data_IF_292825977020
#
_entry.id   IF_292825977020
#
_cell.length_a   1.000
_cell.length_b   1.000
_cell.length_c   1.000
_cell.angle_alpha   90.00
_cell.angle_beta   90.00
_cell.angle_gamma   90.00
#
_symmetry.space_group_name_H-M   'P 1'
#
loop_
_entity.id
_entity.type
_entity.pdbx_description
1 polymer ?
#
# COMPACT_ATOMS: atom_id res chain seq x y z
N UNK A 1 4.10 51.11 30.59
CA UNK A 1 5.37 51.60 30.34
C UNK A 1 6.53 50.22 29.58
N UNK A 2 6.74 49.12 29.58
CA UNK A 2 7.19 48.08 28.68
C UNK A 2 7.03 48.90 27.08
N UNK A 3 5.91 48.78 26.36
CA UNK A 3 5.65 49.11 25.11
C UNK A 3 6.40 50.32 24.39
N UNK A 4 7.00 51.44 25.70
CA UNK A 4 7.95 52.51 25.50
C UNK A 4 9.33 52.08 25.51
N UNK A 5 9.84 51.46 26.45
CA UNK A 5 11.22 50.72 26.50
C UNK A 5 11.65 49.73 25.18
N UNK A 6 10.47 48.86 24.63
CA UNK A 6 10.87 48.18 23.54
C UNK A 6 10.32 48.97 22.06
N UNK A 7 10.28 50.40 22.28
CA UNK A 7 9.91 51.23 21.57
C UNK A 7 8.49 50.63 20.04
N UNK A 8 8.07 49.69 21.32
CA UNK A 8 6.74 48.91 20.22
C UNK A 8 5.63 49.32 20.69
N UNK A 9 4.43 49.06 19.84
CA UNK A 9 3.10 49.53 20.19
C UNK A 9 2.59 48.37 21.63
N UNK A 10 2.06 49.11 22.17
CA UNK A 10 1.18 48.54 23.10
C UNK A 10 0.69 47.00 23.00
N UNK A 11 -0.28 46.95 21.58
CA UNK A 11 -0.64 46.04 20.98
C UNK A 11 0.33 44.77 20.62
N UNK A 12 1.77 44.95 20.50
CA UNK A 12 2.95 44.47 19.50
C UNK A 12 3.45 44.02 20.87
N UNK A 13 3.45 44.56 22.09
CA UNK A 13 4.05 43.87 23.83
C UNK A 13 2.61 42.57 23.77
N UNK A 14 1.32 43.06 23.45
CA UNK A 14 0.57 41.57 24.00
C UNK A 14 0.62 40.67 23.31
N UNK A 15 1.25 40.87 21.50
CA UNK A 15 1.25 39.71 20.46
C UNK A 15 2.20 39.08 21.09
N UNK A 16 3.45 39.51 21.31
CA UNK A 16 4.85 39.31 21.89
C UNK A 16 4.54 37.87 23.04
N UNK A 17 3.55 38.45 24.45
CA UNK A 17 3.40 37.52 25.04
C UNK A 17 2.17 36.48 24.86
N UNK A 18 1.13 36.72 23.66
CA UNK A 18 0.51 35.71 23.65
C UNK A 18 1.66 34.62 22.54
N UNK A 19 2.77 34.95 21.80
CA UNK A 19 3.09 34.27 21.35
C UNK A 19 4.12 33.61 22.41
N UNK A 20 4.40 33.73 23.58
CA UNK A 20 5.14 33.40 23.94
C UNK A 20 6.78 33.38 24.36
N UNK A 21 6.79 35.04 23.32
CA UNK A 21 7.78 35.39 23.38
C UNK A 21 8.47 36.42 24.67
N UNK A 22 7.89 36.98 25.62
CA UNK A 22 7.93 37.76 26.92
C UNK A 22 6.66 36.86 27.64
N UNK A 23 6.91 36.78 28.94
CA UNK A 23 6.56 36.28 29.99
C UNK A 23 5.64 37.06 30.93
N UNK A 24 4.31 37.20 31.29
CA UNK A 24 3.35 37.63 32.13
C UNK A 24 3.76 37.10 33.89
N UNK A 25 3.81 37.88 34.95
CA UNK A 25 3.74 37.13 35.91
C UNK A 25 2.28 37.57 36.57
N UNK A 26 1.60 37.10 37.10
CA UNK A 26 0.20 37.02 37.85
C UNK A 26 0.82 37.86 39.84
N UNK A 27 0.12 38.57 39.63
CA UNK A 27 0.35 39.65 41.10
C UNK A 27 -0.75 39.56 41.40
N UNK A 28 -0.90 39.82 42.75
CA UNK A 28 -2.54 40.34 43.46
C UNK A 28 -3.38 41.30 43.03
N UNK A 29 -2.64 42.23 41.91
CA UNK A 29 -3.04 43.66 41.34
C UNK A 29 -3.41 43.36 39.45
N UNK A 30 -3.37 41.74 39.24
CA UNK A 30 -3.40 41.49 37.95
C UNK A 30 -2.45 41.28 36.70
N UNK A 31 -2.47 40.91 35.97
CA UNK A 31 -0.90 40.50 35.03
C UNK A 31 -0.25 41.38 34.73
N UNK A 32 0.81 42.02 34.90
CA UNK A 32 2.20 42.56 35.07
C UNK A 32 3.48 41.61 34.32
N UNK A 33 4.54 42.70 34.19
CA UNK A 33 5.50 42.12 33.35
C UNK A 33 7.16 42.75 34.18
N UNK A 34 7.50 41.70 34.31
CA UNK A 34 8.49 41.71 34.75
C UNK A 34 10.18 42.74 34.33
N UNK A 35 10.61 43.65 34.48
CA UNK A 35 11.21 44.23 33.62
C UNK A 35 12.74 43.66 33.19
N UNK A 36 13.36 43.05 34.19
CA UNK A 36 14.67 42.49 33.65
C UNK A 36 14.35 41.22 32.85
N UNK A 37 13.49 40.31 33.38
CA UNK A 37 13.32 38.98 32.50
C UNK A 37 12.94 39.52 30.69
N UNK A 38 11.68 40.36 30.78
CA UNK A 38 11.19 40.84 29.99
C UNK A 38 12.37 41.39 29.07
N UNK A 39 12.94 42.24 29.24
CA UNK A 39 13.85 42.49 28.37
C UNK A 39 15.01 41.78 27.51
N UNK A 40 15.56 40.50 28.71
CA UNK A 40 16.68 39.91 28.30
C UNK A 40 15.76 38.53 27.12
N UNK A 41 14.57 38.03 27.25
CA UNK A 41 13.99 37.07 26.35
C UNK A 41 13.46 38.21 24.87
N UNK A 42 13.18 39.32 24.80
CA UNK A 42 13.02 40.47 24.14
C UNK A 42 14.23 40.53 23.06
N UNK A 43 15.49 40.47 24.35
CA UNK A 43 16.90 40.70 23.46
C UNK A 43 17.33 39.30 22.63
N UNK A 44 17.38 38.63 23.13
CA UNK A 44 17.77 37.16 22.68
C UNK A 44 16.30 37.01 21.56
N UNK A 45 14.97 37.52 21.53
CA UNK A 45 14.27 36.95 20.09
C UNK A 45 14.37 37.92 19.14
N UNK A 46 14.81 39.32 18.97
CA UNK A 46 15.77 39.88 18.39
C UNK A 46 16.78 39.83 17.87
N UNK A 47 18.18 38.92 18.67
CA UNK A 47 19.35 38.56 18.14
C UNK A 47 18.83 37.26 17.10
N UNK A 48 18.07 35.96 17.29
CA UNK A 48 17.57 34.92 16.82
C UNK A 48 16.45 35.69 15.26
N UNK A 49 15.99 36.93 15.20
CA UNK A 49 15.38 37.30 14.15
C UNK A 49 16.32 37.70 13.63
N UNK A 50 17.27 38.37 14.01
CA UNK A 50 18.14 39.12 13.39
C UNK A 50 19.36 38.22 12.58
N UNK A 51 19.69 37.08 13.39
CA UNK A 51 20.56 35.85 13.26
C UNK A 51 19.93 35.07 11.83
N UNK A 52 18.47 35.29 11.75
CA UNK A 52 17.51 34.43 10.42
C UNK A 52 17.82 33.03 11.19
N UNK A 53 17.42 32.45 12.19
CA UNK A 53 17.72 31.22 13.03
C UNK A 53 15.90 30.94 12.70
N UNK A 54 15.41 31.19 12.94
CA UNK A 54 13.78 31.16 13.14
C UNK A 54 13.58 30.78 11.37
N UNK A 55 14.38 31.14 10.13
CA UNK A 55 14.13 30.85 8.87
C UNK A 55 14.57 29.52 8.36
N UNK A 56 16.07 29.55 9.63
CA UNK A 56 16.83 28.64 8.77
C UNK A 56 16.32 26.92 9.37
N UNK A 57 15.67 26.78 10.89
CA UNK A 57 15.25 26.18 10.97
C UNK A 57 14.48 25.37 10.75
N UNK A 58 13.09 26.32 10.12
CA UNK A 58 11.78 25.99 9.38
C UNK A 58 12.38 25.33 7.74
N UNK A 59 13.52 26.17 7.50
CA UNK A 59 13.89 25.66 5.79
C UNK A 59 14.75 24.57 6.26
N UNK A 60 15.26 24.20 7.21
CA UNK A 60 16.58 22.95 7.54
C UNK A 60 15.25 21.80 7.60
N UNK A 61 13.81 21.94 8.48
CA UNK A 61 12.44 20.69 8.69
C UNK A 61 11.68 20.68 7.70
N UNK A 62 11.88 21.85 6.30
CA UNK A 62 10.94 21.32 5.26
C UNK A 62 12.03 20.37 4.65
N UNK A 63 13.76 21.34 4.25
CA UNK A 63 14.39 20.27 3.48
C UNK A 63 14.46 18.62 3.89
N UNK A 64 14.96 18.63 5.22
CA UNK A 64 14.68 16.92 5.67
C UNK A 64 13.40 16.42 6.01
N UNK A 65 12.06 17.03 5.36
CA UNK A 65 10.56 16.07 5.39
C UNK A 65 10.47 15.89 3.71
N UNK A 66 10.92 17.22 2.81
CA UNK A 66 11.59 16.95 1.59
C UNK A 66 12.06 15.64 1.18
N UNK A 67 13.55 15.58 1.81
CA UNK A 67 14.58 14.33 1.78
C UNK A 67 13.78 13.10 1.98
N UNK A 68 13.22 13.06 3.25
CA UNK A 68 12.21 11.92 3.72
C UNK A 68 11.23 11.60 2.56
N UNK A 69 10.43 12.37 1.90
CA UNK A 69 9.14 12.42 1.18
C UNK A 69 9.59 11.24 -0.07
N UNK A 70 11.17 12.35 -0.25
CA UNK A 70 11.57 11.75 -1.70
C UNK A 70 12.68 10.31 -1.82
N UNK A 71 12.75 10.18 -0.19
CA UNK A 71 13.65 8.40 -0.05
C UNK A 71 12.56 7.39 -0.20
N UNK A 72 11.66 8.19 0.78
CA UNK A 72 10.26 6.97 0.66
C UNK A 72 9.63 6.84 -0.68
N UNK A 73 9.37 7.53 -1.50
CA UNK A 73 9.04 7.79 -2.90
C UNK A 73 10.18 7.14 -3.43
N UNK A 74 11.22 6.91 -3.91
CA UNK A 74 12.68 6.18 -4.24
C UNK A 74 12.59 4.41 -3.62
N UNK A 75 12.23 4.19 -2.50
CA UNK A 75 12.21 2.68 -1.94
C UNK A 75 11.22 2.47 -2.59
N UNK A 76 9.78 3.16 -2.42
CA UNK A 76 8.05 2.49 -2.84
C UNK A 76 8.57 2.04 -4.65
N UNK A 77 9.36 2.66 -5.24
CA UNK A 77 9.99 2.89 -7.06
C UNK A 77 10.68 1.56 -6.73
N UNK A 78 11.47 1.57 -5.93
CA UNK A 78 12.39 0.56 -5.89
C UNK A 78 12.10 -0.89 -5.84
N UNK A 79 10.87 -0.93 -4.26
CA UNK A 79 10.31 -2.19 -4.42
C UNK A 79 9.35 -2.63 -5.28
N UNK A 80 8.45 -1.53 -5.93
CA UNK A 80 7.48 -2.10 -7.25
C UNK A 80 8.79 -2.40 -8.73
N UNK A 81 10.01 -2.21 -8.86
CA UNK A 81 10.66 -2.87 -9.89
C UNK A 81 11.27 -3.96 -9.48
N UNK A 82 11.37 -4.07 -7.92
CA UNK A 82 11.48 -5.25 -7.59
C UNK A 82 10.29 -6.85 -7.51
N UNK A 83 9.02 -5.87 -7.21
CA UNK A 83 8.11 -6.96 -7.41
C UNK A 83 8.21 -7.26 -9.02
N UNK A 84 7.89 -6.41 -9.99
CA UNK A 84 7.75 -6.81 -11.60
C UNK A 84 8.63 -7.59 -12.02
N UNK A 85 10.04 -7.51 -11.47
CA UNK A 85 11.18 -8.21 -11.45
C UNK A 85 10.69 -9.91 -11.69
N UNK A 86 10.37 -9.73 -9.85
CA UNK A 86 10.12 -11.25 -9.62
C UNK A 86 8.84 -11.66 -10.31
N UNK A 87 8.01 -10.80 -10.61
CA UNK A 87 6.36 -11.59 -11.68
C UNK A 87 6.68 -11.95 -13.09
N UNK A 88 8.13 -10.99 -13.46
CA UNK A 88 8.57 -11.83 -14.83
C UNK A 88 9.59 -13.08 -14.78
N UNK A 89 10.36 -13.05 -13.80
CA UNK A 89 10.93 -14.57 -13.26
C UNK A 89 10.15 -15.45 -12.99
N UNK A 90 8.67 -15.22 -12.78
CA UNK A 90 7.68 -15.98 -12.43
C UNK A 90 7.88 -16.97 -11.14
N UNK A 91 8.62 -15.79 -10.27
CA UNK A 91 8.51 -15.96 -8.82
C UNK A 91 7.30 -15.65 -7.92
N UNK A 92 7.00 -14.93 -8.41
CA UNK A 92 5.47 -13.93 -7.91
C UNK A 92 4.39 -14.05 -8.93
N UNK A 93 3.56 -13.81 -8.49
CA UNK A 93 1.77 -14.15 -9.45
C UNK A 93 0.70 -13.03 -8.45
N UNK A 94 0.47 -12.56 -9.09
CA UNK A 94 -1.12 -12.08 -8.66
C UNK A 94 -2.28 -12.94 -8.29
N UNK A 95 -3.12 -12.77 -7.11
CA UNK A 95 -4.04 -13.38 -6.48
C UNK A 95 -5.17 -13.87 -7.44
N UNK A 96 -5.01 -13.05 -8.36
CA UNK A 96 -6.29 -12.92 -9.66
C UNK A 96 -5.69 -14.41 -10.14
N UNK A 97 -4.83 -14.18 -11.26
CA UNK A 97 -4.25 -14.89 -12.38
C UNK A 97 -4.20 -17.18 -11.16
N UNK A 98 -3.56 -16.72 -10.01
CA UNK A 98 -3.91 -18.05 -9.40
C UNK A 98 -5.04 -18.23 -8.90
N UNK A 99 -6.00 -17.45 -9.04
CA UNK A 99 -7.71 -17.89 -8.89
C UNK A 99 -8.13 -18.37 -9.53
N UNK A 100 -7.74 -17.54 -11.09
CA UNK A 100 -8.58 -18.10 -12.22
C UNK A 100 -7.89 -19.75 -12.83
N UNK A 101 -6.32 -19.55 -12.53
CA UNK A 101 -5.81 -21.20 -12.86
C UNK A 101 -6.34 -22.51 -12.06
N UNK A 102 -6.60 -21.85 -10.82
CA UNK A 102 -7.19 -22.80 -10.34
C UNK A 102 -8.60 -23.53 -10.18
N UNK A 103 -9.52 -22.47 -10.64
CA UNK A 103 -10.92 -21.98 -11.24
C UNK A 103 -10.77 -22.62 -12.30
N UNK A 104 -9.72 -22.98 -13.11
CA UNK A 104 -9.89 -23.96 -14.99
C UNK A 104 -9.81 -25.00 -14.36
N UNK A 105 -8.71 -25.15 -13.44
CA UNK A 105 -8.45 -26.96 -13.27
C UNK A 105 -9.74 -27.56 -12.03
N UNK A 106 -10.22 -27.23 -11.64
CA UNK A 106 -11.21 -27.12 -10.92
C UNK A 106 -12.75 -27.46 -11.62
N UNK A 107 -12.87 -26.78 -12.81
CA UNK A 107 -14.01 -26.62 -13.92
C UNK A 107 -13.86 -28.17 -14.47
N UNK A 108 -12.52 -28.34 -14.66
CA UNK A 108 -12.09 -29.58 -15.59
C UNK A 108 -12.76 -30.66 -15.13
N UNK A 109 -12.03 -30.63 -13.65
CA UNK A 109 -12.48 -31.76 -12.96
C UNK A 109 -13.93 -31.90 -12.58
N UNK A 110 -14.94 -30.58 -12.65
CA UNK A 110 -16.11 -30.38 -12.70
C UNK A 110 -16.85 -31.77 -13.68
N UNK A 111 -16.30 -31.40 -14.69
CA UNK A 111 -16.36 -31.75 -16.32
C UNK A 111 -16.39 -33.15 -16.65
N UNK A 112 -15.95 -33.40 -16.14
CA UNK A 112 -14.99 -34.65 -16.02
C UNK A 112 -16.05 -35.51 -15.19
N UNK A 113 -16.58 -35.16 -14.21
CA UNK A 113 -17.37 -35.83 -13.19
C UNK A 113 -18.51 -35.58 -13.78
N UNK A 114 -18.97 -34.80 -14.18
CA UNK A 114 -20.45 -34.82 -14.86
C UNK A 114 -20.60 -35.61 -16.28
N UNK A 115 -19.28 -36.11 -17.06
CA UNK A 115 -19.55 -36.58 -17.91
C UNK A 115 -19.49 -38.72 -17.56
N UNK A 116 -18.74 -38.69 -16.65
CA UNK A 116 -18.11 -40.24 -15.71
C UNK A 116 -19.82 -40.86 -16.25
N UNK A 117 -20.88 -40.68 -15.51
CA UNK A 117 -22.08 -41.37 -15.74
C UNK A 117 -22.30 -41.83 -17.22
N UNK A 118 -22.34 -40.80 -18.30
CA UNK A 118 -22.93 -41.20 -20.07
C UNK A 118 -21.22 -42.22 -19.98
N UNK A 119 -19.88 -42.26 -19.93
CA UNK A 119 -18.95 -43.07 -20.29
C UNK A 119 -19.09 -43.57 -19.62
N UNK A 120 -19.40 -44.28 -18.49
CA UNK A 120 -19.51 -45.71 -17.75
C UNK A 120 -21.17 -46.47 -18.21
N UNK A 121 -22.24 -45.73 -19.07
CA UNK A 121 -22.95 -46.72 -19.17
C UNK A 121 -23.16 -47.66 -19.76
N UNK A 122 -22.53 -47.66 -20.77
CA UNK A 122 -22.09 -48.52 -21.92
C UNK A 122 -21.42 -50.18 -20.47
N UNK A 123 -20.94 -49.43 -20.20
CA UNK A 123 -20.04 -50.41 -19.71
C UNK A 123 -20.51 -51.20 -18.43
N UNK A 124 -21.42 -50.04 -17.18
CA UNK A 124 -21.97 -51.02 -16.41
C UNK A 124 -23.14 -51.83 -16.59
N UNK A 125 -24.03 -51.02 -17.74
CA UNK A 125 -24.95 -52.39 -18.87
C UNK A 125 -24.52 -53.55 -19.21
N UNK A 126 -23.01 -53.34 -19.12
CA UNK A 126 -22.69 -54.96 -19.80
C UNK A 126 -21.92 -55.97 -18.38
N UNK A 127 -22.50 -55.02 -17.08
CA UNK A 127 -21.47 -56.34 -15.72
C UNK A 127 -22.69 -56.83 -15.83
N UNK A 128 -21.73 -58.21 -14.85
CA UNK A 128 -22.79 -59.66 -14.71
C UNK A 128 -22.85 -59.21 -13.22
N UNK A 129 -22.10 -58.87 -12.65
CA UNK A 129 -21.83 -58.77 -11.07
C UNK A 129 -21.51 -57.40 -10.58
N UNK A 130 -22.14 -57.02 -9.20
CA UNK A 130 -21.86 -56.09 -8.74
C UNK A 130 -20.30 -55.27 -8.10
N UNK A 131 -19.31 -56.38 -8.07
CA UNK A 131 -18.15 -56.57 -7.64
C UNK A 131 -17.49 -55.55 -8.59
N UNK A 132 -17.97 -56.25 -10.43
CA UNK A 132 -17.41 -55.90 -11.55
C UNK A 132 -17.72 -54.31 -11.67
N UNK A 133 -18.87 -53.72 -11.54
CA UNK A 133 -19.67 -52.76 -11.62
C UNK A 133 -18.84 -51.79 -10.67
N UNK A 134 -18.58 -52.27 -9.39
CA UNK A 134 -17.39 -51.52 -8.30
C UNK A 134 -16.39 -50.89 -8.79
N UNK A 135 -15.56 -51.85 -9.19
CA UNK A 135 -14.43 -52.50 -9.74
C UNK A 135 -14.35 -51.09 -10.38
N UNK A 136 -15.08 -51.00 -11.83
CA UNK A 136 -15.09 -50.16 -12.97
C UNK A 136 -14.79 -48.80 -12.56
N UNK A 137 -15.80 -48.53 -11.61
CA UNK A 137 -16.33 -47.26 -10.86
C UNK A 137 -15.67 -46.44 -10.43
N UNK A 138 -15.09 -47.44 -9.22
CA UNK A 138 -13.39 -47.32 -8.75
C UNK A 138 -12.37 -46.66 -9.83
N UNK A 139 -12.22 -47.20 -10.96
CA UNK A 139 -10.50 -46.94 -11.83
C UNK A 139 -11.30 -45.82 -12.67
N UNK A 140 -12.56 -45.36 -12.73
CA UNK A 140 -13.03 -43.84 -13.75
C UNK A 140 -12.67 -43.25 -12.31
N UNK A 141 -12.64 -42.92 -10.98
CA UNK A 141 -12.60 -42.44 -9.89
C UNK A 141 -11.47 -42.06 -9.60
N UNK A 142 -10.49 -43.20 -9.63
CA UNK A 142 -9.43 -42.73 -9.75
C UNK A 142 -8.24 -42.19 -10.42
N UNK A 143 -8.78 -42.40 -11.78
CA UNK A 143 -8.64 -41.69 -13.15
C UNK A 143 -8.56 -40.08 -12.64
N UNK A 144 -9.86 -40.04 -12.14
CA UNK A 144 -10.15 -38.36 -12.17
C UNK A 144 -9.62 -37.57 -11.45
N UNK A 145 -9.32 -38.76 -9.96
CA UNK A 145 -8.07 -38.19 -9.08
C UNK A 145 -6.66 -38.02 -9.08
N UNK A 146 -6.51 -38.69 -10.09
CA UNK A 146 -5.38 -38.78 -11.15
C UNK A 146 -4.79 -37.27 -11.62
N UNK A 147 -6.27 -36.87 -12.93
CA UNK A 147 -6.21 -35.71 -13.58
C UNK A 147 -5.86 -34.35 -12.11
N UNK A 148 -6.55 -34.42 -10.86
CA UNK A 148 -6.41 -33.44 -9.88
C UNK A 148 -5.36 -33.37 -9.45
N UNK A 149 -4.65 -34.11 -9.02
CA UNK A 149 -3.21 -34.42 -8.19
C UNK A 149 -2.30 -34.12 -9.36
N UNK A 150 -2.15 -34.56 -10.37
CA UNK A 150 -1.20 -33.93 -11.21
C UNK A 150 -1.07 -32.70 -11.80
N UNK A 151 -1.94 -31.65 -11.01
CA UNK A 151 -1.58 -30.80 -11.51
C UNK A 151 -0.03 -29.50 -11.05
N UNK A 152 0.14 -29.33 -12.23
CA UNK A 152 1.68 -28.57 -11.77
C UNK A 152 1.44 -27.47 -12.61
N UNK A 153 2.43 -26.77 -11.69
CA UNK A 153 2.22 -25.36 -11.98
C UNK A 153 3.09 -25.31 -13.77
N UNK A 154 2.64 -24.15 -14.60
CA UNK A 154 2.59 -24.58 -15.83
C UNK A 154 3.30 -22.35 -16.29
N UNK A 155 4.73 -22.07 -16.00
CA UNK A 155 4.98 -20.56 -16.07
C UNK A 155 4.51 -20.03 -17.85
N UNK A 156 4.28 -21.21 -18.65
CA UNK A 156 3.60 -20.22 -19.92
C UNK A 156 2.19 -19.38 -19.52
N UNK A 157 1.15 -20.54 -18.97
CA UNK A 157 0.24 -20.48 -18.49
C UNK A 157 -0.30 -19.05 -17.78
N UNK A 158 0.19 -19.13 -16.72
CA UNK A 158 0.48 -17.43 -16.08
C UNK A 158 1.36 -16.49 -16.93
N UNK A 159 2.45 -16.27 -17.45
CA UNK A 159 2.61 -15.32 -18.86
C UNK A 159 1.87 -15.14 -19.57
N UNK A 160 0.97 -16.09 -19.98
CA UNK A 160 -0.16 -15.80 -21.05
C UNK A 160 -1.48 -14.54 -20.44
N UNK A 161 -1.95 -14.92 -18.93
CA UNK A 161 -2.42 -14.48 -18.27
C UNK A 161 -1.95 -12.84 -18.01
N UNK A 162 -0.91 -12.84 -17.69
CA UNK A 162 0.08 -11.05 -17.68
C UNK A 162 -0.40 -10.61 -18.86
N UNK A 163 0.05 -11.41 -20.10
CA UNK A 163 0.37 -10.54 -21.48
C UNK A 163 -1.22 -10.39 -21.82
N UNK A 164 -2.27 -11.20 -21.40
CA UNK A 164 -3.85 -10.90 -21.75
C UNK A 164 -4.22 -9.58 -20.88
N UNK A 165 -3.90 -9.68 -19.74
CA UNK A 165 -4.50 -8.02 -18.87
C UNK A 165 -3.66 -7.14 -19.44
N UNK A 166 -1.92 -6.87 -19.70
CA UNK A 166 -1.48 -6.09 -20.22
C UNK A 166 -2.04 -5.20 -21.74
N UNK A 167 -2.04 -6.60 -22.54
CA UNK A 167 -3.29 -6.21 -23.31
C UNK A 167 -4.80 -5.68 -23.44
N UNK A 168 -5.10 -5.67 -22.58
CA UNK A 168 -6.82 -5.37 -21.94
C UNK A 168 -6.77 -3.98 -21.48
N UNK A 169 -5.38 -3.23 -20.28
CA UNK A 169 -5.18 -2.56 -19.95
C UNK A 169 -4.89 -1.15 -21.14
N UNK A 170 -4.04 -1.63 -21.81
CA UNK A 170 -3.07 -1.33 -23.07
C UNK A 170 -5.37 -0.30 -24.32
N UNK A 171 -5.92 -1.35 -24.70
CA UNK A 171 -6.96 -1.29 -25.48
C UNK A 171 -7.89 0.00 -24.55
N UNK A 172 -8.24 -0.23 -23.22
CA UNK A 172 -9.04 0.35 -22.80
C UNK A 172 -8.43 2.00 -22.62
N UNK A 173 -7.44 2.34 -21.83
CA UNK A 173 -6.37 3.57 -22.06
C UNK A 173 -6.91 4.64 -23.19
N UNK A 174 -6.62 4.12 -24.56
CA UNK A 174 -7.36 4.11 -26.31
C UNK A 174 -8.55 4.98 -25.87
N UNK A 175 -9.42 3.96 -25.51
CA UNK A 175 -10.64 4.90 -25.76
C UNK A 175 -10.75 5.63 -25.05
N UNK A 176 -10.47 6.03 -23.66
CA UNK A 176 -10.78 7.32 -23.26
C UNK A 176 -10.22 8.24 -23.18
N UNK A 177 -9.03 8.17 -24.42
CA UNK A 177 -8.41 9.60 -25.19
C UNK A 177 -9.05 9.93 -26.08
N UNK A 178 -10.12 9.12 -27.02
CA UNK A 178 -11.00 9.94 -28.11
C UNK A 178 -11.62 10.02 -27.38
#
# INVERSE_FOLDING_TARGET
>A
MIAKIFGVTSKRVQQLAADGTIETIDTPKGRRYDLIPTVQMYITHLADKANGREKKEKDSDLETLKLEAETKNKIAKSRMVELELAELEGSMHRAEDVESVLTDHIMLVRSMLMAMPGKLAVDLSKSKTATEASERIKREVYQIMGYLAEYKYDPDEFKKRVRERQGWSERHGERENE
#
